data_IF_991604502327
#
_entry.id   IF_991604502327
#
_cell.length_a   1.000
_cell.length_b   1.000
_cell.length_c   1.000
_cell.angle_alpha   90.00
_cell.angle_beta   90.00
_cell.angle_gamma   90.00
#
_symmetry.space_group_name_H-M   'P 1'
#
loop_
_entity.id
_entity.type
_entity.pdbx_description
1 polymer ?
#
# COMPACT_ATOMS: atom_id res chain seq x y z
N UNK A 1 16.00 -33.32 13.65
CA UNK A 1 15.00 -32.38 13.01
C UNK A 1 14.47 -31.50 13.81
N UNK A 2 14.89 -30.40 13.80
CA UNK A 2 13.62 -29.62 15.14
C UNK A 2 13.10 -29.01 14.29
N UNK A 3 11.81 -28.66 14.07
CA UNK A 3 10.90 -27.77 13.41
C UNK A 3 10.63 -26.38 14.39
N UNK A 4 11.51 -25.14 13.81
CA UNK A 4 11.72 -23.96 14.26
C UNK A 4 10.52 -23.55 14.42
N UNK A 5 9.54 -23.27 15.94
CA UNK A 5 8.69 -22.65 15.96
C UNK A 5 8.74 -21.05 14.81
N UNK A 6 6.95 -21.05 14.94
CA UNK A 6 6.92 -19.88 14.27
C UNK A 6 6.75 -18.89 15.19
N UNK A 7 7.62 -18.86 16.69
CA UNK A 7 7.33 -17.84 17.40
C UNK A 7 8.58 -16.83 17.34
N UNK A 8 9.60 -16.98 16.08
CA UNK A 8 10.95 -16.87 15.88
C UNK A 8 11.45 -15.78 15.26
N UNK A 9 10.39 -15.56 14.22
CA UNK A 9 10.42 -14.27 13.53
C UNK A 9 9.88 -13.30 14.42
N UNK A 10 9.11 -12.75 15.43
CA UNK A 10 8.97 -12.02 16.00
C UNK A 10 9.76 -10.84 16.56
N UNK A 11 10.91 -10.90 16.34
CA UNK A 11 12.04 -9.89 17.10
C UNK A 11 12.87 -9.60 16.39
N UNK A 12 12.79 -9.03 14.54
CA UNK A 12 12.93 -7.77 13.60
C UNK A 12 11.83 -6.63 14.22
N UNK A 13 12.49 -5.94 14.67
CA UNK A 13 11.55 -5.02 15.49
C UNK A 13 10.28 -4.36 14.56
N UNK A 14 9.30 -4.73 15.30
CA UNK A 14 7.92 -4.51 14.60
C UNK A 14 7.48 -2.62 14.48
N UNK A 15 8.25 -2.11 13.94
CA UNK A 15 8.01 -0.95 14.26
C UNK A 15 6.21 -0.05 13.72
N UNK A 16 5.27 -0.30 14.50
CA UNK A 16 3.76 0.30 14.33
C UNK A 16 4.01 1.53 13.87
N UNK A 17 4.48 2.46 14.40
CA UNK A 17 3.87 4.04 14.51
C UNK A 17 4.84 3.93 12.59
N UNK A 18 5.97 3.78 12.40
CA UNK A 18 6.18 3.48 10.75
C UNK A 18 5.66 3.32 10.08
N UNK A 19 4.74 1.97 10.14
CA UNK A 19 3.51 1.27 9.21
C UNK A 19 2.27 2.42 9.16
N UNK A 20 1.78 2.50 10.32
CA UNK A 20 0.81 3.87 10.41
C UNK A 20 0.98 5.24 9.66
N UNK A 21 2.60 5.58 9.93
CA UNK A 21 3.05 6.34 8.89
C UNK A 21 2.51 6.65 7.77
N UNK A 22 3.01 5.24 7.00
CA UNK A 22 2.63 4.95 5.55
C UNK A 22 1.25 5.60 5.29
N UNK A 23 -0.18 5.29 6.43
CA UNK A 23 -1.01 5.24 5.28
C UNK A 23 -1.81 6.49 5.80
N UNK A 24 -1.67 8.09 4.73
CA UNK A 24 -2.02 8.80 4.78
C UNK A 24 -3.34 9.16 5.45
N UNK A 25 -4.38 8.55 5.44
CA UNK A 25 -5.82 8.92 5.84
C UNK A 25 -6.01 8.23 7.39
N UNK A 26 -4.93 7.55 8.13
CA UNK A 26 -5.03 7.10 9.76
C UNK A 26 -5.09 8.70 10.35
N UNK A 27 -4.34 9.81 10.15
CA UNK A 27 -4.29 10.56 10.98
C UNK A 27 -5.33 11.34 10.72
N UNK A 28 -6.37 11.28 9.90
CA UNK A 28 -7.80 11.89 9.75
C UNK A 28 -8.78 11.84 10.82
N UNK A 29 -9.58 13.42 11.41
CA UNK A 29 -10.85 12.65 12.33
C UNK A 29 -11.78 12.51 11.81
N UNK A 30 -13.05 11.93 12.29
CA UNK A 30 -14.32 11.62 11.63
C UNK A 30 -15.08 11.88 12.69
N UNK A 31 -16.14 12.67 12.63
CA UNK A 31 -16.55 13.06 13.79
C UNK A 31 -16.14 14.31 14.58
N UNK A 32 -14.93 14.76 14.57
CA UNK A 32 -13.93 14.93 15.35
C UNK A 32 -13.60 13.99 16.37
N UNK A 33 -13.66 12.54 15.79
CA UNK A 33 -12.64 11.68 17.03
C UNK A 33 -12.06 11.07 15.93
N UNK A 34 -10.42 10.56 16.33
CA UNK A 34 -9.53 9.95 15.38
C UNK A 34 -9.76 8.82 14.63
N UNK A 35 -9.41 8.58 13.35
CA UNK A 35 -9.86 7.53 12.35
C UNK A 35 -9.78 6.14 12.96
N UNK A 36 -10.66 5.39 13.29
CA UNK A 36 -10.35 3.90 13.81
C UNK A 36 -11.12 3.00 12.68
N UNK A 37 -10.59 2.55 11.61
CA UNK A 37 -11.01 1.86 10.52
C UNK A 37 -11.06 0.00 10.57
N UNK A 38 -12.13 -0.65 10.94
CA UNK A 38 -12.01 -1.81 11.54
C UNK A 38 -13.18 -2.63 10.21
N UNK A 39 -12.86 -2.12 9.40
CA UNK A 39 -13.72 -2.75 7.67
C UNK A 39 -12.94 -2.84 6.93
N UNK A 40 -11.81 -3.76 7.34
CA UNK A 40 -10.65 -4.21 6.44
C UNK A 40 -10.97 -5.25 5.57
N UNK A 41 -11.81 -5.86 5.44
CA UNK A 41 -12.26 -6.88 4.98
C UNK A 41 -13.04 -7.10 3.24
N UNK A 42 -14.19 -5.77 3.14
CA UNK A 42 -14.42 -5.46 1.61
C UNK A 42 -12.71 -4.62 1.25
N UNK A 43 -12.61 -3.99 1.96
CA UNK A 43 -11.41 -2.61 1.24
C UNK A 43 -10.74 -2.39 2.45
N UNK A 44 -9.06 -1.98 2.14
CA UNK A 44 -8.18 -1.91 2.33
C UNK A 44 -7.52 0.34 2.43
N UNK A 45 -7.13 0.39 2.95
CA UNK A 45 -6.61 1.63 3.09
C UNK A 45 -5.06 1.89 1.99
N UNK A 46 -4.92 2.79 1.53
CA UNK A 46 -3.67 2.65 0.55
C UNK A 46 -2.65 3.43 0.79
N UNK A 47 -1.28 2.66 1.26
CA UNK A 47 0.11 3.08 1.67
C UNK A 47 0.57 4.42 0.45
N UNK A 48 0.85 5.29 1.23
CA UNK A 48 1.60 6.59 0.35
C UNK A 48 2.91 5.77 -0.62
N UNK A 49 3.23 4.94 -0.94
CA UNK A 49 4.05 4.16 -1.87
C UNK A 49 3.54 3.69 -2.53
N UNK A 50 1.91 3.36 -2.52
CA UNK A 50 0.94 2.47 -3.35
C UNK A 50 0.43 4.02 -4.11
N UNK A 51 -0.02 4.88 -3.85
CA UNK A 51 -0.57 5.98 -4.31
C UNK A 51 0.75 6.89 -4.92
N UNK A 52 1.79 7.14 -4.32
CA UNK A 52 3.00 7.30 -5.75
C UNK A 52 3.32 6.67 -6.67
N UNK A 53 2.99 5.27 -6.88
CA UNK A 53 3.18 4.61 -8.38
C UNK A 53 1.85 4.85 -8.84
N UNK A 54 0.46 4.92 -8.38
CA UNK A 54 -0.22 4.64 -9.06
C UNK A 54 -0.77 5.85 -9.67
N UNK A 55 -0.57 7.09 -8.92
CA UNK A 55 -0.98 8.50 -9.53
C UNK A 55 0.13 8.53 -10.58
N UNK A 56 1.61 8.50 -11.28
CA UNK A 56 2.48 8.42 -12.30
C UNK A 56 1.68 7.59 -13.52
N UNK A 57 1.25 6.27 -12.99
CA UNK A 57 0.85 5.43 -14.11
C UNK A 57 -0.38 6.45 -14.73
N UNK A 58 -1.53 6.34 -13.94
CA UNK A 58 -2.51 6.78 -14.27
C UNK A 58 -2.78 8.09 -15.13
N UNK A 59 -1.53 8.91 -14.79
CA UNK A 59 -1.62 10.23 -15.33
C UNK A 59 -0.79 10.53 -16.70
N UNK A 60 0.22 9.25 -16.58
CA UNK A 60 1.25 9.48 -17.76
C UNK A 60 1.46 8.17 -18.48
N UNK A 61 1.22 6.92 -17.96
CA UNK A 61 1.97 5.57 -18.34
C UNK A 61 0.52 4.80 -18.72
N UNK A 62 -0.81 4.70 -18.48
CA UNK A 62 -1.98 3.94 -18.37
C UNK A 62 -2.28 3.86 -20.36
N UNK A 63 -2.07 2.63 -20.27
CA UNK A 63 -2.89 2.27 -21.74
C UNK A 63 -4.05 0.88 -21.47
N UNK A 64 -4.27 0.90 -22.85
CA UNK A 64 -5.41 -0.31 -22.81
C UNK A 64 -4.54 -1.67 -22.76
N UNK A 65 -4.30 -2.86 -21.97
CA UNK A 65 -3.35 -3.82 -22.21
C UNK A 65 -3.64 -4.53 -23.42
N UNK A 66 -4.79 -4.44 -24.61
CA UNK A 66 -4.80 -5.24 -25.58
C UNK A 66 -4.33 -4.24 -26.47
N UNK A 67 -3.78 -3.37 -26.40
CA UNK A 67 -3.35 -1.94 -27.44
C UNK A 67 -2.70 -1.02 -27.06
N UNK A 68 -1.82 -1.73 -26.48
CA UNK A 68 -0.94 -0.99 -25.50
C UNK A 68 -0.07 -0.11 -26.57
N UNK A 69 0.33 1.01 -26.42
CA UNK A 69 1.17 1.40 -27.24
C UNK A 69 2.82 1.20 -26.75
N UNK A 70 3.96 0.38 -27.28
CA UNK A 70 5.49 -0.02 -26.42
C UNK A 70 5.29 1.23 -25.45
N UNK A 71 5.77 2.24 -25.89
CA UNK A 71 5.99 2.87 -25.04
C UNK A 71 5.56 3.34 -23.80
N UNK A 72 3.99 3.39 -24.04
CA UNK A 72 3.72 3.24 -23.01
C UNK A 72 3.71 2.10 -21.45
N UNK A 73 4.06 0.75 -21.80
CA UNK A 73 4.07 -0.13 -21.34
C UNK A 73 5.62 -0.36 -20.83
N UNK A 74 6.54 0.07 -21.85
CA UNK A 74 7.93 0.36 -20.90
C UNK A 74 7.89 1.17 -20.36
N UNK A 75 7.11 2.17 -20.05
CA UNK A 75 7.62 3.54 -18.89
C UNK A 75 6.36 2.87 -17.72
N UNK A 76 5.66 2.22 -17.72
CA UNK A 76 4.94 1.49 -16.80
C UNK A 76 5.39 0.29 -15.70
N UNK A 77 6.43 -0.43 -16.84
CA UNK A 77 7.20 -0.93 -15.96
C UNK A 77 8.28 -0.96 -15.37
N UNK A 78 9.34 -0.20 -15.56
CA UNK A 78 10.27 0.62 -15.35
C UNK A 78 10.60 1.09 -13.87
#
# INVERSE_FOLDING_TARGET
MSCATAQDRAAETFDLERIRADFPILPQQVHGKPLVYLANAPSRQMPQPAIDRLVPYQTTEHANIHRAVPTLSERATA
#
